data_IF_454245070277
#
_entry.id   IF_454245070277
#
_cell.length_a   1.000
_cell.length_b   1.000
_cell.length_c   1.000
_cell.angle_alpha   90.00
_cell.angle_beta   90.00
_cell.angle_gamma   90.00
#
_symmetry.space_group_name_H-M   'P 1'
#
loop_
_entity.id
_entity.type
_entity.pdbx_description
1 polymer ?
#
# COMPACT_ATOMS: atom_id res chain seq x y z
N UNK A 1 -4.04 6.95 -10.71
CA UNK A 1 -3.94 5.63 -9.85
C UNK A 1 -3.61 5.70 -8.92
N UNK A 2 -3.87 5.32 -7.85
CA UNK A 2 -3.61 5.33 -6.01
C UNK A 2 -2.92 3.98 -5.85
N UNK A 3 -1.42 3.75 -5.24
CA UNK A 3 -1.36 2.80 -4.78
C UNK A 3 -1.32 2.66 -3.46
N UNK A 4 -1.86 1.91 -2.86
CA UNK A 4 -2.26 1.79 -1.27
C UNK A 4 -1.62 0.30 -0.88
N UNK A 5 -0.65 0.58 0.05
CA UNK A 5 0.02 -0.69 0.81
C UNK A 5 -0.79 -0.68 1.71
N UNK A 6 -0.43 -2.05 2.44
CA UNK A 6 -1.69 -2.27 3.53
C UNK A 6 -1.33 -1.53 4.89
N UNK A 7 -0.49 -0.79 5.33
CA UNK A 7 -0.43 0.28 6.25
C UNK A 7 -0.79 1.22 5.80
N UNK A 8 -1.35 1.75 4.50
CA UNK A 8 -2.45 2.76 4.16
C UNK A 8 -3.76 1.93 4.50
N UNK A 9 -4.06 1.24 4.06
CA UNK A 9 -5.28 0.44 4.34
C UNK A 9 -5.90 0.10 5.96
N UNK A 10 -4.70 -0.05 6.37
CA UNK A 10 -5.49 -0.43 7.54
C UNK A 10 -5.60 1.21 8.65
N UNK A 11 -5.19 2.58 8.08
CA UNK A 11 -5.65 3.60 8.55
C UNK A 11 -6.89 4.11 8.30
N UNK A 12 -7.22 3.15 6.93
CA UNK A 12 -8.80 3.10 6.83
C UNK A 12 -9.94 2.44 7.39
N UNK A 13 -9.38 1.42 8.12
CA UNK A 13 -10.13 0.79 8.99
C UNK A 13 -10.14 1.32 10.35
N UNK A 14 -8.88 1.54 10.69
CA UNK A 14 -8.65 1.24 12.03
C UNK A 14 -7.97 3.01 12.58
N UNK A 15 -9.10 3.88 12.97
CA UNK A 15 -8.44 5.16 13.47
C UNK A 15 -7.24 5.41 14.25
N UNK A 16 -6.46 5.76 13.70
CA UNK A 16 -4.85 6.43 13.78
C UNK A 16 -4.26 7.62 13.48
N UNK A 17 -3.33 8.60 14.14
CA UNK A 17 -3.65 9.99 13.84
C UNK A 17 -3.56 10.23 12.54
N UNK A 18 -2.72 9.66 11.89
CA UNK A 18 -2.71 10.14 10.29
C UNK A 18 -3.90 9.70 9.31
N UNK A 19 -5.29 9.24 10.09
CA UNK A 19 -5.95 8.70 9.39
C UNK A 19 -7.01 9.43 8.69
N UNK A 20 -7.20 10.91 9.34
CA UNK A 20 -7.93 11.80 9.07
C UNK A 20 -7.18 12.54 7.61
N UNK A 21 -5.78 12.55 7.54
CA UNK A 21 -5.10 13.39 6.73
C UNK A 21 -5.13 12.79 5.65
N UNK A 22 -5.48 11.34 5.68
CA UNK A 22 -5.33 10.51 4.81
C UNK A 22 -6.19 10.41 3.95
N UNK A 23 -8.12 10.65 4.99
CA UNK A 23 -9.12 10.82 4.19
C UNK A 23 -9.44 11.64 3.00
N UNK A 24 -8.65 12.63 3.79
CA UNK A 24 -9.25 13.83 3.41
C UNK A 24 -7.93 14.11 1.96
N UNK A 25 -6.95 14.09 2.19
CA UNK A 25 -5.94 14.09 1.06
C UNK A 25 -6.80 12.29 0.09
N UNK A 26 -7.17 11.63 0.01
CA UNK A 26 -7.53 10.96 -0.79
C UNK A 26 -8.88 11.45 -1.63
N UNK A 27 -9.74 12.13 -0.91
CA UNK A 27 -10.26 13.19 -1.10
C UNK A 27 -10.42 14.18 -2.77
N UNK A 28 -9.23 14.70 -2.27
CA UNK A 28 -8.67 15.28 -3.18
C UNK A 28 -8.11 14.56 -4.35
N UNK A 29 -7.74 13.47 -4.45
CA UNK A 29 -7.33 13.13 -5.54
C UNK A 29 -8.31 12.06 -6.41
N UNK A 30 -9.51 12.31 -5.83
CA UNK A 30 -10.88 11.50 -6.55
C UNK A 30 -10.67 12.43 -8.09
N UNK A 31 -10.92 11.70 -9.24
CA UNK A 31 -11.69 10.15 -9.01
C UNK A 31 -10.44 8.97 -9.30
N UNK A 32 -9.06 9.40 -8.84
CA UNK A 32 -8.19 8.35 -8.94
C UNK A 32 -8.42 6.84 -8.30
N UNK A 33 -8.26 6.12 -8.86
CA UNK A 33 -8.88 4.78 -8.40
C UNK A 33 -7.81 4.16 -7.84
N UNK A 34 -8.19 3.17 -6.72
CA UNK A 34 -7.65 2.90 -5.24
C UNK A 34 -6.56 0.90 -6.26
N UNK A 35 -5.45 1.20 -6.05
CA UNK A 35 -4.88 -0.19 -6.06
C UNK A 35 -4.12 -0.98 -5.20
N UNK A 36 -4.21 -2.25 -5.05
CA UNK A 36 -3.19 -3.09 -4.23
C UNK A 36 -2.61 -4.35 -5.17
N UNK A 37 -2.18 -4.99 -4.08
CA UNK A 37 -1.97 -6.42 -4.88
C UNK A 37 -2.83 -7.65 -4.24
N UNK A 38 -3.20 -8.73 -5.04
CA UNK A 38 -3.95 -9.70 -4.15
C UNK A 38 -3.46 -10.11 -2.92
N UNK A 39 -2.02 -9.78 -2.38
CA UNK A 39 -1.76 -10.15 -1.18
C UNK A 39 -2.12 -9.30 -0.22
N UNK A 40 -2.73 -8.30 -0.20
CA UNK A 40 -3.29 -7.58 0.35
C UNK A 40 -4.76 -7.90 1.33
N UNK A 41 -5.18 -9.35 0.40
CA UNK A 41 -6.24 -9.66 1.00
C UNK A 41 -5.49 -10.81 2.18
N UNK A 42 -4.26 -11.10 2.35
CA UNK A 42 -3.87 -12.05 3.30
C UNK A 42 -3.10 -10.95 4.14
N UNK A 43 -2.54 -10.13 4.01
CA UNK A 43 -2.11 -8.98 4.62
C UNK A 43 -2.74 -8.45 5.81
N UNK A 44 -3.76 -7.54 5.32
CA UNK A 44 -4.45 -6.89 5.76
C UNK A 44 -5.49 -7.54 6.66
N UNK A 45 -6.26 -8.34 6.90
CA UNK A 45 -6.91 -9.13 8.06
C UNK A 45 -5.59 -9.56 8.96
N UNK A 46 -4.62 -10.37 8.32
CA UNK A 46 -3.74 -10.97 9.20
C UNK A 46 -3.01 -9.64 10.31
N UNK A 47 -2.95 -8.42 9.72
CA UNK A 47 -2.60 -6.92 10.35
C UNK A 47 -3.60 -6.51 11.23
N UNK A 48 -4.65 -7.00 11.16
CA UNK A 48 -6.01 -6.28 11.89
C UNK A 48 -6.10 -7.61 12.98
N UNK A 49 -5.98 -8.89 12.54
CA UNK A 49 -5.78 -9.68 14.27
C UNK A 49 -4.63 -9.57 14.89
N UNK A 50 -3.74 -9.06 14.84
CA UNK A 50 -2.60 -8.71 15.67
C UNK A 50 -2.86 -7.29 16.46
N UNK A 51 -3.44 -6.03 15.20
CA UNK A 51 -4.00 -5.00 16.32
C UNK A 51 -4.99 -4.53 16.76
N UNK A 52 -6.20 -5.53 16.38
CA UNK A 52 -7.37 -4.98 16.69
C UNK A 52 -8.34 -5.61 15.86
N UNK A 53 -8.33 -7.00 16.48
CA UNK A 53 -9.40 -8.38 15.74
C UNK A 53 -11.08 -7.76 15.23
N UNK A 54 -11.50 -7.20 16.53
CA UNK A 54 -12.80 -6.69 16.28
C UNK A 54 -13.38 -6.01 14.75
N UNK A 55 -12.35 -5.29 14.28
CA UNK A 55 -12.57 -4.76 13.06
C UNK A 55 -12.07 -5.63 11.62
N UNK A 56 -12.25 -6.41 11.74
CA UNK A 56 -11.90 -8.10 10.50
C UNK A 56 -13.23 -7.82 9.92
N UNK A 57 -14.46 -7.21 10.36
CA UNK A 57 -15.78 -7.49 9.59
C UNK A 57 -15.97 -5.92 8.82
N UNK A 58 -15.10 -5.33 8.45
CA UNK A 58 -14.54 -3.95 7.51
C UNK A 58 -13.69 -4.27 6.41
N UNK A 59 -13.17 -5.48 6.72
CA UNK A 59 -12.39 -5.42 5.54
C UNK A 59 -13.14 -5.81 4.10
N UNK A 60 -13.73 -6.97 3.94
CA UNK A 60 -14.46 -7.34 2.47
C UNK A 60 -14.66 -5.85 2.00
N UNK A 61 -15.98 -5.19 2.97
CA UNK A 61 -15.93 -3.16 2.42
C UNK A 61 -15.31 -2.31 1.85
N UNK A 62 -13.67 -2.95 2.64
CA UNK A 62 -12.92 -2.29 2.23
C UNK A 62 -11.98 -2.52 1.05
N UNK A 63 -12.07 -3.74 0.82
CA UNK A 63 -11.69 -4.77 -0.04
C UNK A 63 -12.28 -5.02 -1.47
N UNK A 64 -13.59 -3.78 -1.23
CA UNK A 64 -14.63 -4.02 -2.45
C UNK A 64 -14.25 -2.56 -3.42
N UNK A 65 -13.73 -1.39 -2.63
CA UNK A 65 -13.34 -0.02 -3.10
C UNK A 65 -12.01 -0.20 -3.57
N UNK A 66 -10.93 -1.71 -3.97
CA UNK A 66 -9.65 -1.40 -3.61
C UNK A 66 -9.30 -2.27 -5.48
N UNK A 67 -9.50 -2.06 -6.47
CA UNK A 67 -8.61 -2.87 -7.61
C UNK A 67 -7.76 -3.82 -7.18
N UNK A 68 -7.33 -4.59 -7.21
CA UNK A 68 -6.57 -5.69 -6.56
C UNK A 68 -5.87 -6.44 -8.19
N UNK A 69 -4.16 -6.51 -8.20
CA UNK A 69 -3.76 -7.13 -9.05
C UNK A 69 -3.09 -8.15 -8.55
N UNK A 70 -2.62 -9.44 -9.44
CA UNK A 70 -2.45 -10.51 -9.02
C UNK A 70 -0.95 -10.51 -9.01
N UNK A 71 -0.22 -11.39 -8.49
CA UNK A 71 1.32 -11.40 -7.80
C UNK A 71 1.62 -12.76 -8.53
N UNK A 72 1.79 -11.89 -10.02
CA UNK A 72 2.20 -12.62 -11.20
C UNK A 72 3.71 -12.86 -11.64
N UNK A 73 3.80 -13.57 -12.08
CA UNK A 73 5.55 -13.99 -12.99
C UNK A 73 6.48 -12.36 -12.73
N UNK A 74 6.06 -11.57 -13.51
CA UNK A 74 6.47 -10.29 -13.72
C UNK A 74 6.82 -9.77 -12.18
N UNK A 75 5.78 -9.62 -11.34
CA UNK A 75 5.88 -8.97 -10.11
C UNK A 75 6.61 -9.62 -9.12
N UNK A 76 7.23 -11.41 -9.79
CA UNK A 76 7.65 -12.03 -8.48
C UNK A 76 9.02 -11.88 -8.82
N UNK A 77 9.33 -11.81 -9.93
CA UNK A 77 10.85 -11.33 -10.64
C UNK A 77 11.21 -10.03 -10.37
N UNK A 78 10.38 -9.03 -10.77
CA UNK A 78 10.45 -7.84 -10.08
C UNK A 78 11.30 -7.48 -8.59
N UNK A 79 10.80 -8.36 -7.79
CA UNK A 79 10.42 -8.51 -6.14
C UNK A 79 11.57 -9.27 -6.03
N UNK A 80 12.14 -10.02 -6.51
CA UNK A 80 13.12 -10.77 -6.09
C UNK A 80 14.39 -9.97 -6.96
N UNK A 81 14.09 -9.04 -7.25
CA UNK A 81 15.36 -7.84 -7.85
C UNK A 81 15.72 -7.38 -6.99
N UNK A 82 14.92 -6.66 -6.03
CA UNK A 82 15.31 -5.80 -5.01
C UNK A 82 16.15 -5.66 -4.28
N UNK A 83 17.90 -4.65 -4.37
CA UNK A 83 18.76 -5.61 -3.96
C UNK A 83 19.23 -4.70 -2.56
N UNK A 84 17.97 -4.33 -1.65
CA UNK A 84 18.14 -4.20 -0.45
C UNK A 84 17.47 -5.17 0.27
N UNK A 85 18.68 -6.07 1.17
CA UNK A 85 18.80 -7.29 1.85
C UNK A 85 17.95 -6.70 3.32
N UNK A 86 18.00 -5.65 3.51
CA UNK A 86 16.52 -5.59 4.71
C UNK A 86 15.72 -5.99 4.15
N UNK A 87 14.86 -5.22 2.97
CA UNK A 87 13.44 -5.16 2.46
C UNK A 87 13.16 -6.57 2.66
N UNK A 88 12.17 -7.05 3.40
CA UNK A 88 11.51 -8.17 3.88
C UNK A 88 11.21 -8.37 2.53
N UNK A 89 10.83 -9.76 2.35
CA UNK A 89 10.14 -10.70 1.18
C UNK A 89 9.41 -10.13 0.76
N UNK A 90 8.36 -10.33 0.95
CA UNK A 90 6.75 -9.89 1.14
C UNK A 90 6.53 -8.28 1.13
N UNK A 91 7.18 -7.46 1.77
CA UNK A 91 7.12 -6.05 1.39
C UNK A 91 7.37 -5.36 0.18
N UNK A 92 8.80 -6.58 0.03
CA UNK A 92 9.26 -6.38 -1.54
C UNK A 92 8.53 -6.54 -2.77
N UNK A 93 6.95 -7.25 -2.38
CA UNK A 93 6.11 -7.17 -3.54
C UNK A 93 4.69 -5.95 -4.12
N UNK A 94 5.20 -5.50 -3.13
CA UNK A 94 4.07 -4.02 -3.05
C UNK A 94 5.20 -2.82 -4.10
N UNK A 95 6.46 -2.17 -3.71
CA UNK A 95 6.86 -1.59 -4.71
C UNK A 95 7.13 -2.39 -6.42
N UNK A 96 7.08 -3.84 -6.06
CA UNK A 96 7.27 -4.29 -7.49
C UNK A 96 5.93 -4.22 -7.97
N UNK A 97 5.56 -4.54 -7.46
CA UNK A 97 4.06 -4.24 -7.89
C UNK A 97 3.72 -3.05 -8.64
N UNK A 98 3.58 -1.76 -8.18
CA UNK A 98 3.54 -0.77 -8.49
C UNK A 98 4.47 -0.54 -9.50
N UNK A 99 5.70 -0.73 -9.21
CA UNK A 99 6.86 0.33 -10.46
C UNK A 99 6.59 -0.86 -11.80
N UNK A 100 6.24 -2.09 -11.97
CA UNK A 100 6.52 -3.03 -12.49
C UNK A 100 5.32 -2.69 -13.30
N UNK A 101 3.83 -2.70 -12.77
CA UNK A 101 2.72 -3.16 -13.44
C UNK A 101 2.03 -1.50 -13.70
N UNK A 102 2.35 -0.66 -12.72
CA UNK A 102 1.59 1.05 -12.23
C UNK A 102 2.01 2.13 -13.00
N UNK A 103 3.35 1.71 -13.41
CA UNK A 103 4.50 3.39 -12.91
C UNK A 103 3.73 4.28 -13.91
N UNK A 104 3.63 3.98 -15.19
CA UNK A 104 3.36 5.21 -15.94
C UNK A 104 1.72 5.47 -16.00
N UNK A 105 0.94 5.44 -14.97
CA UNK A 105 -0.32 5.91 -14.53
C UNK A 105 -0.62 5.60 -13.39
N UNK A 106 0.27 5.53 -12.24
CA UNK A 106 0.54 5.41 -10.94
C UNK A 106 0.32 7.24 -10.22
N UNK A 107 -0.14 7.75 -9.65
CA UNK A 107 -0.05 9.29 -9.26
C UNK A 107 0.77 9.36 -8.12
N UNK A 108 0.77 8.50 -7.09
CA UNK A 108 1.52 8.35 -5.88
C UNK A 108 1.06 6.30 -5.37
N UNK A 109 2.52 6.29 -4.36
CA UNK A 109 2.22 5.07 -3.81
C UNK A 109 2.34 5.32 -2.34
N UNK A 110 0.91 5.10 -1.87
CA UNK A 110 0.98 5.63 -0.12
C UNK A 110 1.29 4.41 0.51
N UNK A 111 1.85 5.07 1.28
CA UNK A 111 2.15 3.82 2.57
C UNK A 111 2.72 4.80 3.98
N UNK A 112 2.73 3.95 4.86
CA UNK A 112 3.27 4.48 6.18
C UNK A 112 4.65 4.24 6.44
N UNK A 113 5.13 2.55 6.27
CA UNK A 113 6.18 1.90 6.83
C UNK A 113 7.44 2.52 6.09
N UNK A 114 8.40 2.82 6.92
CA UNK A 114 9.26 3.47 6.29
C UNK A 114 10.47 3.44 5.11
N UNK A 115 10.72 1.69 5.10
CA UNK A 115 11.38 0.79 4.72
C UNK A 115 10.80 0.80 3.26
N UNK A 116 10.01 0.48 3.41
CA UNK A 116 8.69 0.26 1.84
C UNK A 116 8.32 1.99 1.12
N UNK A 117 8.52 2.75 2.11
CA UNK A 117 8.28 3.97 1.58
C UNK A 117 10.12 4.27 0.23
N UNK A 118 11.38 3.83 0.87
CA UNK A 118 12.51 4.12 0.59
C UNK A 118 12.63 3.03 -0.30
N UNK A 119 12.43 1.93 -0.31
CA UNK A 119 12.03 0.68 -1.29
C UNK A 119 11.37 1.73 -2.66
N UNK A 120 9.96 1.70 -2.34
CA UNK A 120 9.37 2.76 -3.34
C UNK A 120 10.42 3.93 -4.00
N UNK A 121 10.78 4.95 -3.46
CA UNK A 121 11.27 5.72 -3.30
C UNK A 121 12.32 5.45 -4.62
N UNK A 122 13.37 4.46 -4.27
CA UNK A 122 14.58 4.29 -4.79
C UNK A 122 14.58 3.94 -6.10
N UNK A 123 13.09 3.52 -6.69
CA UNK A 123 12.89 2.99 -8.07
C UNK A 123 11.78 3.76 -8.98
N UNK A 124 11.70 5.06 -7.81
CA UNK A 124 11.37 6.63 -8.58
C UNK A 124 9.79 6.64 -8.51
N UNK A 125 9.25 6.06 -6.99
CA UNK A 125 7.55 5.57 -7.15
C UNK A 125 7.89 7.69 -6.44
N UNK A 126 6.75 7.93 -7.17
CA UNK A 126 5.69 9.36 -6.00
C UNK A 126 5.45 8.54 -4.59
N UNK A 127 5.96 8.81 -3.12
CA UNK A 127 5.76 8.05 -2.25
C UNK A 127 4.88 9.85 -0.82
N UNK A 128 3.75 9.82 -1.32
CA UNK A 128 3.35 10.66 0.00
C UNK A 128 3.04 9.69 0.97
N UNK A 129 2.30 10.14 2.42
CA UNK A 129 2.50 9.67 3.70
C UNK A 129 1.76 11.09 4.29
N UNK A 130 0.17 11.06 3.56
CA UNK A 130 -0.44 11.99 4.24
C UNK A 130 -0.86 12.14 5.80
N UNK A 131 -0.44 13.04 6.36
CA UNK A 131 -0.02 13.01 7.76
C UNK A 131 0.89 12.82 8.78
N UNK A 132 1.95 12.62 8.10
CA UNK A 132 3.11 11.93 8.75
C UNK A 132 3.57 13.27 8.47
N UNK A 133 4.24 13.89 9.67
CA UNK A 133 5.17 14.62 9.92
C UNK A 133 6.68 14.13 9.28
N UNK A 134 7.13 14.70 7.82
CA UNK A 134 8.66 14.52 7.79
C UNK A 134 9.48 14.94 8.81
N UNK A 135 10.10 14.63 9.46
CA UNK A 135 11.55 14.99 10.34
C UNK A 135 12.57 15.30 9.11
#
# INVERSE_FOLDING_TARGET
MLYLDTSALIKLIRREPESDALAEWLDTQAPAAWVSPTLTEVELPRALRCVESGLLTNVPGLLARVARYGVDEVVRAAAAGYPDAALHSLDAIHPATAHAVFSSWLVAFVAYDERLLAAAAAVGLPTPSPGRHQS
#
